data_IF_338397732957
#
_entry.id   IF_338397732957
#
_cell.length_a   1.000
_cell.length_b   1.000
_cell.length_c   1.000
_cell.angle_alpha   90.00
_cell.angle_beta   90.00
_cell.angle_gamma   90.00
#
_symmetry.space_group_name_H-M   'P 1'
#
loop_
_entity.id
_entity.type
_entity.pdbx_description
1 polymer ?
#
# COMPACT_ATOMS: atom_id res chain seq x y z
N UNK A 1 -8.68 -8.66 -15.57
CA UNK A 1 -8.21 -8.73 -13.91
C UNK A 1 -9.01 -7.69 -13.43
N UNK A 2 -9.67 -7.77 -12.48
CA UNK A 2 -10.28 -6.42 -11.83
C UNK A 2 -9.19 -5.76 -10.84
N UNK A 3 -9.40 -4.35 -11.21
CA UNK A 3 -8.73 -3.20 -10.48
C UNK A 3 -8.42 -2.92 -9.25
N UNK A 4 -7.34 -2.76 -8.09
CA UNK A 4 -7.16 -3.21 -7.15
C UNK A 4 -8.18 -1.80 -7.09
N UNK A 5 -8.56 -1.45 -5.17
CA UNK A 5 -9.42 -0.57 -4.69
C UNK A 5 -8.47 0.10 -3.89
N UNK A 6 -7.52 -0.26 -3.78
CA UNK A 6 -6.05 0.40 -2.81
C UNK A 6 -4.66 0.28 -3.64
N UNK A 7 -4.41 0.86 -4.17
CA UNK A 7 -3.02 0.67 -5.02
C UNK A 7 -1.72 0.96 -4.33
N UNK A 8 -2.08 2.58 -3.49
CA UNK A 8 -0.97 3.35 -2.83
C UNK A 8 0.53 2.65 -2.42
N UNK A 9 0.29 1.78 -1.78
CA UNK A 9 1.29 1.04 -1.29
C UNK A 9 2.15 0.45 -2.81
N UNK A 10 1.69 0.06 -3.61
CA UNK A 10 2.70 -0.27 -5.33
C UNK A 10 2.89 0.98 -5.38
N UNK A 11 1.78 2.10 -5.50
CA UNK A 11 2.22 3.32 -6.33
C UNK A 11 3.90 4.34 -5.64
N UNK A 12 3.76 3.97 -4.37
CA UNK A 12 4.69 4.65 -3.73
C UNK A 12 6.07 3.86 -3.11
N UNK A 13 5.72 2.65 -3.78
CA UNK A 13 7.31 1.92 -4.14
C UNK A 13 7.73 1.92 -4.93
N UNK A 14 6.92 2.28 -6.48
CA UNK A 14 7.31 2.73 -7.53
C UNK A 14 7.80 4.26 -7.95
N UNK A 15 7.57 5.42 -7.14
CA UNK A 15 8.05 6.71 -6.56
C UNK A 15 6.82 7.19 -7.60
N UNK A 16 5.81 6.80 -7.83
CA UNK A 16 4.29 7.37 -7.96
C UNK A 16 4.10 8.65 -7.02
N UNK A 17 3.13 9.59 -7.59
CA UNK A 17 2.87 10.19 -6.89
C UNK A 17 1.13 9.61 -6.06
N UNK A 18 1.16 10.00 -4.19
CA UNK A 18 0.20 9.53 -3.83
C UNK A 18 -0.85 10.13 -3.20
N UNK A 19 -1.85 9.87 -2.57
CA UNK A 19 -2.68 10.96 -1.79
C UNK A 19 -1.95 11.07 0.16
N UNK A 20 -1.57 9.79 0.20
CA UNK A 20 -0.72 10.15 1.80
C UNK A 20 -0.09 8.77 1.93
N UNK A 21 1.00 8.82 2.55
CA UNK A 21 1.99 8.08 3.02
C UNK A 21 1.00 6.77 3.72
N UNK A 22 1.56 5.74 2.85
CA UNK A 22 1.05 4.29 3.10
C UNK A 22 1.41 3.82 4.44
N UNK A 23 0.81 3.03 4.78
CA UNK A 23 1.47 1.99 6.29
C UNK A 23 1.35 0.56 6.97
N UNK A 24 2.12 -0.25 6.92
CA UNK A 24 1.90 -1.53 7.36
C UNK A 24 2.75 -1.78 8.44
N UNK A 25 2.44 -2.96 9.46
CA UNK A 25 3.32 -3.25 9.92
C UNK A 25 3.82 -4.91 10.11
N UNK A 26 4.88 -4.78 10.04
CA UNK A 26 5.44 -6.50 10.22
C UNK A 26 5.40 -7.79 11.12
N UNK A 27 4.52 -8.28 11.24
CA UNK A 27 3.55 -8.89 12.06
C UNK A 27 2.45 -8.23 12.68
N UNK A 28 1.89 -7.83 12.23
CA UNK A 28 0.65 -7.21 12.50
C UNK A 28 -0.75 -7.87 13.31
N UNK A 29 -0.30 -9.20 12.49
CA UNK A 29 -1.15 -10.07 12.83
C UNK A 29 -0.57 -11.12 13.84
N UNK A 30 -0.81 -11.07 15.17
CA UNK A 30 0.08 -12.24 16.01
C UNK A 30 -1.24 -13.51 16.37
N UNK A 31 -0.33 -13.92 17.12
CA UNK A 31 -1.14 -14.83 17.66
C UNK A 31 -1.18 -15.08 19.47
#
# INVERSE_FOLDING_TARGET
>A
MAPLQNDRFLRALLREPVDRTPIWMMRQAGR
#
